data_IF_711865697199
#
_entry.id   IF_711865697199
#
_cell.length_a   1.000
_cell.length_b   1.000
_cell.length_c   1.000
_cell.angle_alpha   90.00
_cell.angle_beta   90.00
_cell.angle_gamma   90.00
#
_symmetry.space_group_name_H-M   'P 1'
#
loop_
_entity.id
_entity.type
_entity.pdbx_description
1 polymer ?
#
# COMPACT_ATOMS: atom_id res chain seq x y z
N UNK A 1 -12.75 -6.05 15.97
CA UNK A 1 -13.47 -4.83 16.66
C UNK A 1 -14.93 -5.45 17.38
N UNK A 2 -15.23 -4.29 18.81
CA UNK A 2 -15.63 -5.06 19.57
C UNK A 2 -17.45 -5.38 18.79
N UNK A 3 -18.05 -4.92 18.12
CA UNK A 3 -19.35 -5.14 17.65
C UNK A 3 -18.88 -6.44 16.65
N UNK A 4 -17.99 -6.76 16.22
CA UNK A 4 -18.25 -7.72 15.78
C UNK A 4 -17.81 -9.33 16.50
N UNK A 5 -17.26 -9.01 18.01
CA UNK A 5 -17.01 -9.66 18.89
C UNK A 5 -18.25 -10.14 19.69
N UNK A 6 -19.25 -9.03 19.75
CA UNK A 6 -20.57 -9.45 20.59
C UNK A 6 -21.42 -10.03 19.71
N UNK A 7 -21.07 -10.03 18.35
CA UNK A 7 -21.82 -11.10 17.46
C UNK A 7 -21.52 -12.43 17.84
N UNK A 8 -20.05 -12.57 18.05
CA UNK A 8 -19.72 -13.77 17.91
C UNK A 8 -20.16 -14.82 18.87
N UNK A 9 -20.36 -13.94 19.94
CA UNK A 9 -20.68 -14.26 21.52
C UNK A 9 -21.74 -14.75 21.52
N UNK A 10 -22.49 -13.97 20.77
CA UNK A 10 -24.31 -14.03 20.80
C UNK A 10 -24.39 -15.17 19.69
N UNK A 11 -24.15 -15.84 18.79
CA UNK A 11 -24.44 -16.21 17.78
C UNK A 11 -24.54 -18.08 18.05
N UNK A 12 -25.87 -18.39 17.51
CA UNK A 12 -26.43 -19.28 17.78
C UNK A 12 -26.58 -20.32 16.65
N UNK A 13 -26.09 -21.23 16.68
CA UNK A 13 -26.50 -22.45 15.43
C UNK A 13 -25.27 -23.30 15.20
N UNK A 14 -25.17 -24.19 14.67
CA UNK A 14 -24.24 -24.99 14.30
C UNK A 14 -22.49 -24.80 14.39
N UNK A 15 -21.93 -23.62 13.72
CA UNK A 15 -20.93 -23.29 13.73
C UNK A 15 -20.82 -22.34 14.75
N UNK A 16 -21.29 -22.24 15.89
CA UNK A 16 -20.92 -21.25 17.23
C UNK A 16 -19.94 -21.88 17.85
N UNK A 17 -19.36 -23.22 18.00
CA UNK A 17 -18.60 -23.92 18.69
C UNK A 17 -17.19 -23.16 17.92
N UNK A 18 -17.11 -23.29 16.52
CA UNK A 18 -16.03 -23.40 15.60
C UNK A 18 -15.32 -21.78 16.29
N UNK A 19 -16.76 -21.02 16.03
CA UNK A 19 -15.94 -18.99 16.08
C UNK A 19 -15.84 -19.22 18.07
N UNK A 20 -16.45 -20.29 18.88
CA UNK A 20 -15.61 -19.50 20.11
C UNK A 20 -14.09 -20.06 20.22
N UNK A 21 -13.86 -21.70 19.51
CA UNK A 21 -12.85 -21.94 19.65
C UNK A 21 -12.14 -21.04 18.82
N UNK A 22 -11.99 -20.96 17.80
CA UNK A 22 -10.64 -20.17 16.96
C UNK A 22 -10.65 -18.65 17.01
N UNK A 23 -11.62 -18.06 17.81
CA UNK A 23 -11.19 -16.61 18.27
C UNK A 23 -10.02 -16.55 19.33
N UNK A 24 -9.35 -15.82 19.25
CA UNK A 24 -8.58 -15.66 20.69
C UNK A 24 -9.34 -14.49 21.20
N UNK A 25 -9.92 -14.67 22.26
CA UNK A 25 -10.56 -13.56 22.96
C UNK A 25 -9.88 -12.49 23.84
N UNK A 26 -8.96 -12.69 24.47
CA UNK A 26 -8.27 -11.82 24.61
C UNK A 26 -7.46 -10.90 23.72
N UNK A 27 -6.49 -11.17 22.99
CA UNK A 27 -6.06 -10.51 21.41
C UNK A 27 -6.94 -9.86 20.83
N UNK A 28 -8.49 -10.60 20.89
CA UNK A 28 -9.42 -10.11 19.74
C UNK A 28 -9.32 -10.96 18.71
N UNK A 29 -8.64 -11.27 18.66
CA UNK A 29 -8.34 -11.84 16.91
C UNK A 29 -8.50 -13.26 16.24
N UNK A 30 -8.54 -13.52 15.33
CA UNK A 30 -9.09 -14.89 14.56
C UNK A 30 -7.32 -15.87 14.70
N UNK A 31 -8.13 -16.92 15.48
CA UNK A 31 -6.45 -17.68 15.40
C UNK A 31 -5.78 -17.95 14.61
N UNK A 32 -4.60 -18.25 14.03
CA UNK A 32 -3.69 -18.64 12.57
C UNK A 32 -3.32 -20.33 12.69
N UNK A 33 -3.59 -21.18 12.24
CA UNK A 33 -2.85 -22.27 11.86
C UNK A 33 -2.43 -21.92 10.63
N UNK A 34 -0.96 -22.81 10.94
CA UNK A 34 0.31 -22.44 9.83
C UNK A 34 0.11 -21.30 8.85
N UNK A 35 0.06 -20.00 9.89
CA UNK A 35 -0.73 -18.89 9.05
C UNK A 35 -1.42 -18.65 8.40
N UNK A 36 -2.09 -19.02 8.33
CA UNK A 36 -3.85 -19.40 7.85
C UNK A 36 -4.89 -19.40 9.02
N UNK A 37 -5.43 -18.16 8.43
CA UNK A 37 -7.17 -17.85 9.35
C UNK A 37 -7.85 -19.04 9.66
N UNK A 38 -8.00 -19.24 10.86
CA UNK A 38 -8.63 -20.64 11.12
C UNK A 38 -10.43 -21.15 10.31
N UNK A 39 -10.89 -19.83 10.04
CA UNK A 39 -12.15 -19.93 9.31
C UNK A 39 -11.83 -20.27 7.45
N UNK A 40 -10.59 -20.48 7.08
CA UNK A 40 -10.44 -20.64 5.85
C UNK A 40 -10.58 -22.25 5.51
N UNK A 41 -11.42 -22.91 4.61
CA UNK A 41 -11.32 -23.78 4.70
C UNK A 41 -10.25 -24.51 3.12
N UNK A 42 -10.49 -25.65 2.85
CA UNK A 42 -9.94 -26.38 2.07
C UNK A 42 -9.61 -25.51 0.66
N UNK A 43 -10.76 -25.52 0.15
CA UNK A 43 -10.53 -24.20 -0.54
C UNK A 43 -10.62 -22.90 -0.99
N UNK A 44 -9.70 -22.22 -0.01
CA UNK A 44 -9.50 -21.07 0.54
C UNK A 44 -11.11 -20.01 0.81
N UNK A 45 -12.11 -20.76 0.75
CA UNK A 45 -13.51 -20.08 1.57
C UNK A 45 -13.28 -19.80 2.93
N UNK A 46 -14.08 -18.28 2.94
CA UNK A 46 -14.30 -18.51 4.52
C UNK A 46 -15.62 -18.86 4.86
N UNK A 47 -15.26 -19.90 5.51
CA UNK A 47 -16.19 -20.59 6.59
C UNK A 47 -17.36 -19.28 7.64
N UNK A 48 -16.89 -18.48 7.89
CA UNK A 48 -17.58 -17.32 8.83
C UNK A 48 -18.55 -17.25 7.68
N UNK A 49 -18.29 -16.64 6.29
CA UNK A 49 -19.23 -15.84 4.96
C UNK A 49 -20.30 -17.17 4.77
N UNK A 50 -19.94 -18.45 4.46
CA UNK A 50 -20.63 -19.53 4.30
C UNK A 50 -21.67 -20.16 4.92
N UNK A 51 -21.38 -20.50 6.37
CA UNK A 51 -22.01 -20.70 7.56
C UNK A 51 -22.96 -20.13 8.07
N UNK A 52 -22.48 -18.80 8.49
CA UNK A 52 -22.74 -18.04 9.36
C UNK A 52 -23.42 -16.45 8.36
N UNK A 53 -23.53 -16.17 7.42
CA UNK A 53 -23.36 -15.08 6.58
C UNK A 53 -22.56 -14.12 6.65
N UNK A 54 -22.53 -13.34 5.10
CA UNK A 54 -21.59 -11.88 5.30
C UNK A 54 -21.80 -11.29 6.20
N UNK A 55 -23.00 -10.72 7.12
CA UNK A 55 -23.01 -9.72 8.46
C UNK A 55 -22.30 -10.55 9.59
N UNK A 56 -22.06 -11.38 9.75
CA UNK A 56 -21.16 -12.18 10.75
C UNK A 56 -19.72 -11.89 10.15
N UNK A 57 -19.19 -11.13 8.97
CA UNK A 57 -17.47 -10.51 9.21
C UNK A 57 -17.58 -9.35 9.95
N UNK A 58 -16.21 -9.54 10.43
CA UNK A 58 -15.58 -8.66 10.84
C UNK A 58 -15.30 -7.21 10.26
N UNK A 59 -15.12 -6.17 10.85
CA UNK A 59 -14.80 -5.17 9.68
C UNK A 59 -13.64 -5.03 8.60
N UNK A 60 -12.67 -5.96 9.15
CA UNK A 60 -11.45 -5.97 8.34
C UNK A 60 -11.67 -6.86 7.25
N UNK A 61 -12.59 -8.15 7.68
CA UNK A 61 -12.70 -8.74 6.90
C UNK A 61 -13.79 -8.55 5.49
N UNK A 62 -14.47 -7.92 6.21
CA UNK A 62 -15.51 -7.14 5.01
C UNK A 62 -15.27 -5.86 4.31
N UNK A 63 -14.26 -5.08 5.02
CA UNK A 63 -13.65 -4.32 3.63
C UNK A 63 -12.61 -4.79 2.88
N UNK A 64 -11.87 -5.74 3.63
CA UNK A 64 -11.02 -6.65 2.13
C UNK A 64 -11.42 -6.91 0.91
N UNK A 65 -11.24 -6.69 -0.32
CA UNK A 65 -9.67 -5.91 -0.18
C UNK A 65 -9.39 -4.45 -0.38
N UNK A 66 -10.72 -3.47 -0.20
CA UNK A 66 -10.66 -2.35 0.03
C UNK A 66 -10.10 -1.65 1.01
N UNK A 67 -9.05 -0.61 0.34
CA UNK A 67 -8.40 0.04 1.34
C UNK A 67 -8.29 1.65 1.38
N UNK A 68 -9.54 1.75 2.96
CA UNK A 68 -9.59 3.31 2.42
C UNK A 68 -8.41 4.45 3.11
N UNK A 69 -8.17 5.25 2.94
CA UNK A 69 -7.25 6.68 3.53
C UNK A 69 -8.07 7.57 4.06
N UNK A 70 -8.07 7.94 4.88
CA UNK A 70 -9.22 9.27 5.69
C UNK A 70 -8.21 10.54 5.84
N UNK A 71 -8.34 11.53 4.85
CA UNK A 71 -7.90 12.96 5.29
C UNK A 71 -8.65 14.18 5.88
N UNK A 72 -8.68 14.98 6.04
CA UNK A 72 -9.27 15.93 6.15
C UNK A 72 -10.36 16.12 4.79
N UNK A 73 -11.83 16.19 5.31
CA UNK A 73 -12.40 16.36 3.90
C UNK A 73 -12.26 14.95 2.82
N UNK A 74 -11.30 14.79 2.82
CA UNK A 74 -10.87 13.48 1.92
C UNK A 74 -10.99 12.12 1.73
N UNK A 75 -11.53 11.14 1.41
CA UNK A 75 -11.32 9.67 1.22
C UNK A 75 -10.51 9.57 -0.08
N UNK A 76 -10.16 8.51 0.07
CA UNK A 76 -9.23 7.66 -1.07
C UNK A 76 -9.60 6.30 -1.25
N UNK A 77 -9.99 5.36 -1.63
CA UNK A 77 -10.13 4.35 -1.93
C UNK A 77 -9.45 3.70 -3.30
N UNK A 78 -9.06 2.53 -2.47
CA UNK A 78 -7.66 1.63 -3.29
C UNK A 78 -8.39 0.12 -3.06
N UNK A 79 -7.68 -0.84 -3.97
CA UNK A 79 -7.97 -1.94 -3.99
C UNK A 79 -6.54 -2.65 -3.80
N UNK A 80 -6.12 -3.31 -2.73
CA UNK A 80 -5.21 -4.15 -2.10
C UNK A 80 -4.42 -5.26 -2.99
N UNK A 81 -3.61 -5.36 -3.69
CA UNK A 81 -2.90 -6.39 -4.85
C UNK A 81 -2.56 -7.51 -3.69
N UNK A 82 -2.87 -7.39 -2.84
CA UNK A 82 -2.56 -8.97 -1.81
C UNK A 82 -4.15 -9.44 -1.83
N UNK A 83 -5.20 -9.22 -2.59
CA UNK A 83 -6.17 -10.21 -3.29
C UNK A 83 -5.94 -10.27 -4.55
N UNK A 84 -5.90 -11.73 -5.10
CA UNK A 84 -5.38 -12.52 -6.18
C UNK A 84 -6.05 -12.28 -7.61
N UNK A 85 -7.86 -11.55 -7.34
CA UNK A 85 -8.50 -11.26 -8.25
C UNK A 85 -8.06 -9.85 -8.27
N UNK A 86 -7.98 -8.92 -7.53
CA UNK A 86 -7.18 -7.58 -7.75
C UNK A 86 -6.21 -7.59 -8.43
N UNK A 87 -5.57 -8.85 -8.11
CA UNK A 87 -3.90 -8.32 -8.99
C UNK A 87 -4.45 -9.18 -10.36
N UNK A 88 -5.32 -10.22 -10.47
CA UNK A 88 -5.88 -10.23 -12.26
C UNK A 88 -6.34 -9.30 -12.78
N UNK A 89 -6.83 -8.31 -12.15
CA UNK A 89 -7.88 -7.71 -12.50
C UNK A 89 -7.12 -5.99 -12.94
N UNK A 90 -5.84 -5.93 -12.51
CA UNK A 90 -4.92 -5.16 -12.58
C UNK A 90 -4.02 -5.36 -13.77
N UNK A 91 -3.17 -6.68 -13.48
CA UNK A 91 -2.41 -6.95 -14.36
C UNK A 91 -3.16 -7.29 -16.08
N UNK A 92 -4.60 -7.83 -16.01
CA UNK A 92 -5.18 -7.92 -17.39
C UNK A 92 -5.49 -6.13 -18.26
N UNK A 93 -5.13 -5.06 -17.28
CA UNK A 93 -5.63 -4.15 -17.57
C UNK A 93 -4.13 -3.37 -18.52
N UNK A 94 -5.40 -2.87 -19.87
CA UNK A 94 -4.04 -2.16 -21.14
C UNK A 94 -3.85 -0.76 -21.03
N UNK A 95 -5.14 0.03 -20.71
CA UNK A 95 -5.46 1.24 -20.13
C UNK A 95 -4.43 1.84 -19.25
N UNK A 96 -4.15 3.30 -19.04
CA UNK A 96 -3.72 4.12 -18.16
C UNK A 96 -4.97 3.95 -17.33
N UNK A 97 -4.06 3.91 -15.86
CA UNK A 97 -4.63 4.48 -14.69
C UNK A 97 -5.32 5.96 -14.39
N UNK A 98 -7.30 5.87 -14.24
CA UNK A 98 -7.83 6.74 -13.81
C UNK A 98 -8.21 6.92 -12.25
N UNK A 99 -7.65 8.44 -12.21
CA UNK A 99 -8.62 8.23 -10.76
C UNK A 99 -10.26 9.04 -11.06
N UNK A 100 -11.23 8.86 -10.16
CA UNK A 100 -12.09 9.20 -10.18
C UNK A 100 -12.59 9.66 -8.96
N UNK A 101 -12.65 11.49 -9.03
CA UNK A 101 -13.50 12.19 -8.07
C UNK A 101 -14.72 12.51 -7.36
N UNK A 102 -14.95 12.05 -6.50
CA UNK A 102 -16.91 12.29 -6.56
C UNK A 102 -17.21 13.31 -5.03
N UNK A 103 -17.68 14.32 -5.55
CA UNK A 103 -17.69 15.20 -4.49
C UNK A 103 -19.03 15.17 -3.50
N UNK A 104 -18.91 15.00 -2.37
CA UNK A 104 -19.84 14.50 -1.41
C UNK A 104 -20.02 16.03 -0.37
N UNK A 105 -21.20 16.08 0.15
CA UNK A 105 -21.55 16.99 0.82
C UNK A 105 -21.29 15.96 2.16
N UNK A 106 -20.88 16.56 3.44
CA UNK A 106 -20.28 16.37 4.43
C UNK A 106 -19.92 17.06 5.51
N UNK A 107 -20.63 16.76 6.76
CA UNK A 107 -19.50 17.72 7.80
C UNK A 107 -18.07 18.12 7.80
N UNK A 108 -17.81 19.25 8.10
CA UNK A 108 -16.46 19.64 7.99
C UNK A 108 -15.50 18.90 9.20
N UNK A 109 -14.20 18.29 8.64
CA UNK A 109 -13.65 17.42 9.78
C UNK A 109 -12.14 18.16 9.76
N UNK A 110 -11.76 18.15 11.34
CA UNK A 110 -10.52 19.10 11.61
C UNK A 110 -10.09 18.13 12.41
N UNK A 111 -8.54 17.78 12.08
CA UNK A 111 -7.73 16.56 13.03
C UNK A 111 -6.54 17.33 13.53
N UNK A 112 -6.22 17.57 14.98
CA UNK A 112 -5.55 18.49 15.66
C UNK A 112 -3.91 18.22 15.14
N UNK A 113 -3.58 17.20 14.19
CA UNK A 113 -2.40 17.40 14.13
C UNK A 113 -1.89 16.79 12.33
N UNK A 114 -3.52 17.40 11.57
CA UNK A 114 -2.85 17.67 10.31
C UNK A 114 -2.50 18.78 9.57
N UNK A 115 -1.45 18.44 9.30
CA UNK A 115 -0.78 19.60 8.30
C UNK A 115 -1.24 19.93 6.84
N UNK A 116 -1.82 20.67 6.76
CA UNK A 116 -2.83 20.95 5.55
C UNK A 116 -1.53 21.60 4.01
N UNK A 117 -0.35 22.17 4.61
CA UNK A 117 0.26 22.57 3.44
C UNK A 117 1.36 21.28 3.42
N UNK A 118 1.67 21.11 4.18
CA UNK A 118 2.64 19.17 3.51
C UNK A 118 1.75 18.33 2.49
N UNK A 119 0.18 18.06 3.27
CA UNK A 119 -0.44 17.97 2.65
C UNK A 119 -0.76 17.95 0.99
N UNK A 120 -0.88 19.17 0.90
CA UNK A 120 -1.31 19.99 -0.66
C UNK A 120 -0.22 19.36 -0.91
N UNK A 121 0.96 19.92 -0.47
CA UNK A 121 2.48 20.13 -1.83
C UNK A 121 2.70 18.41 -1.87
N UNK A 122 2.48 17.12 -1.07
CA UNK A 122 2.62 15.77 -1.41
C UNK A 122 1.48 15.45 -2.04
N UNK A 123 0.04 15.79 -2.57
CA UNK A 123 -1.09 15.73 -3.30
C UNK A 123 -0.14 16.11 -4.73
N UNK A 124 -0.09 17.44 -4.96
CA UNK A 124 0.28 17.97 -5.95
C UNK A 124 1.70 17.15 -6.56
N UNK A 125 2.17 16.81 -5.80
CA UNK A 125 3.94 15.83 -6.22
C UNK A 125 3.41 14.35 -6.71
N UNK A 126 2.54 14.06 -6.24
CA UNK A 126 2.03 12.56 -6.02
C UNK A 126 1.36 12.63 -7.86
N UNK A 127 0.91 13.91 -7.83
CA UNK A 127 0.28 14.05 -9.15
C UNK A 127 1.32 14.20 -10.16
N UNK A 128 2.27 14.90 -9.98
CA UNK A 128 3.21 14.81 -11.24
C UNK A 128 4.03 13.36 -10.98
N UNK A 129 4.33 12.56 -10.00
CA UNK A 129 5.10 11.35 -10.51
C UNK A 129 4.63 10.46 -10.72
N UNK A 130 2.89 10.48 -10.44
CA UNK A 130 2.18 9.53 -11.44
C UNK A 130 2.03 9.96 -12.89
N UNK A 131 2.32 11.04 -13.43
CA UNK A 131 2.37 11.45 -14.41
C UNK A 131 3.79 10.61 -15.46
N UNK A 132 4.73 11.12 -14.72
CA UNK A 132 5.85 10.43 -15.23
C UNK A 132 5.71 8.69 -14.80
N UNK A 133 5.08 8.32 -13.66
CA UNK A 133 4.97 6.85 -13.90
C UNK A 133 4.43 6.30 -15.36
N UNK A 134 2.90 6.87 -15.66
CA UNK A 134 2.40 6.88 -16.79
C UNK A 134 2.65 7.24 -18.27
N UNK A 135 3.96 7.72 -18.30
CA UNK A 135 4.29 8.02 -19.63
C UNK A 135 5.02 7.02 -20.14
N UNK A 136 4.17 6.59 -20.91
CA UNK A 136 4.75 5.24 -21.79
C UNK A 136 5.92 5.74 -23.17
N UNK A 137 5.78 7.15 -23.46
CA UNK A 137 6.99 7.68 -24.23
C UNK A 137 8.29 7.37 -24.24
N UNK A 138 8.68 7.48 -22.80
CA UNK A 138 10.03 7.04 -22.04
C UNK A 138 10.14 5.58 -21.64
N UNK A 139 11.33 4.94 -21.98
CA UNK A 139 12.11 3.91 -21.09
C UNK A 139 11.76 3.55 -19.93
N UNK A 140 11.46 2.23 -19.31
CA UNK A 140 10.72 2.05 -17.83
C UNK A 140 12.34 2.83 -16.90
N UNK A 141 13.72 2.05 -17.38
CA UNK A 141 14.44 3.17 -16.68
C UNK A 141 14.81 4.29 -16.28
N UNK A 142 14.11 4.91 -17.45
CA UNK A 142 14.22 6.47 -17.02
C UNK A 142 12.92 7.25 -16.50
N UNK A 143 11.94 6.41 -16.31
CA UNK A 143 10.99 6.61 -15.38
C UNK A 143 11.60 6.45 -13.70
N UNK A 144 12.31 5.43 -13.47
CA UNK A 144 12.52 5.01 -12.52
C UNK A 144 13.92 5.88 -11.32
N UNK A 145 15.26 6.96 -12.80
CA UNK A 145 16.23 7.76 -12.66
C UNK A 145 14.77 8.94 -12.14
N UNK A 146 13.76 9.15 -13.08
CA UNK A 146 13.16 10.46 -12.76
C UNK A 146 12.83 10.24 -11.57
N UNK A 147 11.83 9.11 -11.12
CA UNK A 147 10.61 9.61 -9.96
C UNK A 147 12.37 9.21 -8.91
N UNK A 148 12.89 8.85 -8.73
CA UNK A 148 14.27 8.89 -7.61
C UNK A 148 14.69 10.18 -7.42
N UNK A 149 15.08 10.76 -8.85
CA UNK A 149 15.54 11.88 -8.51
C UNK A 149 14.69 12.73 -8.23
N UNK A 150 13.41 13.13 -8.40
CA UNK A 150 12.54 13.82 -7.95
C UNK A 150 11.89 13.52 -6.74
N UNK A 151 11.83 12.39 -5.97
CA UNK A 151 11.85 12.19 -4.84
C UNK A 151 13.13 12.64 -3.54
N UNK A 152 14.15 12.87 -4.59
CA UNK A 152 15.55 12.75 -3.34
C UNK A 152 15.41 14.35 -3.26
N UNK A 153 15.03 15.04 -4.30
CA UNK A 153 15.18 16.56 -4.00
C UNK A 153 13.79 16.99 -3.00
N UNK A 154 12.93 16.29 -3.81
CA UNK A 154 11.30 16.43 -2.45
C UNK A 154 11.96 16.17 -1.01
N UNK A 155 12.62 14.98 -0.66
CA UNK A 155 12.96 14.97 0.66
C UNK A 155 13.88 15.53 1.37
N UNK A 156 14.77 16.06 0.61
CA UNK A 156 15.49 17.21 0.57
C UNK A 156 15.14 18.39 1.29
N UNK A 157 14.44 18.72 0.54
CA UNK A 157 13.47 20.01 0.43
C UNK A 157 12.57 20.05 1.69
N UNK A 158 11.91 19.28 2.04
CA UNK A 158 11.36 18.52 2.99
C UNK A 158 12.06 18.48 4.66
N UNK A 159 13.58 18.10 4.55
CA UNK A 159 14.16 17.95 5.75
C UNK A 159 14.48 19.27 6.25
N UNK A 160 14.80 20.18 5.06
CA UNK A 160 14.87 21.91 5.38
C UNK A 160 14.20 22.11 6.07
N UNK A 161 12.70 21.71 5.51
CA UNK A 161 11.24 22.62 5.94
C UNK A 161 10.99 23.84 4.90
N UNK A 162 11.77 23.43 3.73
CA UNK A 162 11.66 24.48 2.70
C UNK A 162 9.92 23.65 1.52
N UNK A 163 8.82 24.04 2.18
CA UNK A 163 8.18 23.18 0.98
C UNK A 163 7.32 24.08 0.14
N UNK A 164 8.06 25.30 0.38
CA UNK A 164 7.77 26.55 -0.77
C UNK A 164 8.93 26.50 -2.24
N UNK A 165 9.94 25.58 -1.90
CA UNK A 165 10.46 25.05 -3.03
C UNK A 165 9.81 24.70 -3.78
N UNK A 166 8.78 23.55 -3.74
CA UNK A 166 8.30 22.35 -4.25
C UNK A 166 7.96 22.54 -5.77
N UNK A 167 7.14 23.76 -5.75
CA UNK A 167 6.84 24.21 -7.21
C UNK A 167 8.28 24.30 -8.23
N UNK A 168 8.85 24.91 -7.80
CA UNK A 168 10.44 24.93 -8.64
C UNK A 168 11.13 23.55 -8.79
N UNK A 169 11.08 22.67 -7.72
CA UNK A 169 11.62 21.51 -7.46
C UNK A 169 11.02 20.84 -8.80
N UNK A 170 9.70 20.27 -9.12
CA UNK A 170 8.61 19.92 -9.57
C UNK A 170 8.85 20.67 -11.44
N UNK A 171 9.05 22.26 -11.79
CA UNK A 171 9.31 22.83 -12.78
C UNK A 171 10.77 22.00 -13.44
N UNK A 172 11.81 22.19 -12.44
CA UNK A 172 12.69 21.96 -13.02
C UNK A 172 13.38 20.39 -13.35
N UNK A 173 12.30 19.37 -12.90
CA UNK A 173 12.23 18.21 -12.97
C UNK A 173 11.21 18.10 -14.35
N UNK A 174 11.05 18.78 -14.59
CA UNK A 174 10.01 18.33 -16.13
C UNK A 174 11.05 18.88 -17.19
N UNK A 175 12.20 19.76 -17.08
CA UNK A 175 13.36 19.75 -17.81
C UNK A 175 14.22 17.98 -18.49
N UNK A 176 14.09 18.27 -19.36
CA UNK A 176 14.93 17.08 -20.35
C UNK A 176 16.53 17.29 -19.35
N UNK A 177 17.02 15.19 -19.32
CA UNK A 177 18.48 15.24 -18.53
C UNK A 177 18.34 15.81 -17.43
N UNK A 178 17.62 15.39 -16.44
CA UNK A 178 17.93 16.03 -15.04
C UNK A 178 17.70 14.44 -14.67
N UNK A 179 17.34 13.65 -14.91
CA UNK A 179 17.52 12.13 -14.46
C UNK A 179 18.76 11.30 -14.63
N UNK A 180 19.50 11.78 -15.63
CA UNK A 180 20.39 11.15 -16.08
C UNK A 180 21.83 12.54 -15.22
N UNK A 181 21.63 13.29 -15.18
CA UNK A 181 22.30 14.27 -14.10
C UNK A 181 22.54 14.03 -12.72
N UNK A 182 21.29 13.28 -12.04
CA UNK A 182 21.10 12.57 -10.95
C UNK A 182 21.68 11.52 -10.68
N UNK A 183 22.15 10.54 -12.03
CA UNK A 183 22.67 9.40 -11.78
C UNK A 183 23.94 9.46 -12.24
N UNK A 184 24.34 10.15 -12.93
CA UNK A 184 26.03 10.63 -12.98
C UNK A 184 26.23 11.39 -11.76
N UNK A 185 25.58 12.20 -10.63
CA UNK A 185 25.77 11.72 -9.00
C UNK A 185 26.00 10.82 -8.52
N UNK A 186 24.88 10.02 -8.70
CA UNK A 186 24.91 8.79 -7.48
C UNK A 186 26.00 7.88 -8.06
N UNK A 187 26.48 7.89 -9.32
CA UNK A 187 27.65 7.16 -9.86
C UNK A 187 28.99 7.37 -9.06
N UNK A 188 28.89 8.81 -9.15
CA UNK A 188 29.93 9.54 -7.88
C UNK A 188 30.17 8.85 -6.35
N UNK A 189 29.17 9.21 -5.77
CA UNK A 189 28.77 7.60 -4.59
C UNK A 189 28.86 6.91 -4.30
N UNK A 190 28.33 6.17 -5.39
CA UNK A 190 28.61 4.91 -5.61
C UNK A 190 30.08 4.16 -6.05
N UNK A 191 30.87 4.91 -6.72
CA UNK A 191 31.84 4.39 -6.95
C UNK A 191 33.11 3.77 -6.09
N UNK A 192 32.65 3.15 -4.67
CA UNK A 192 33.00 2.74 -3.36
C UNK A 192 33.51 1.03 -3.83
N UNK A 193 32.95 0.54 -5.47
CA UNK A 193 32.89 -0.41 -5.39
C UNK A 193 31.66 -1.78 -5.33
N UNK A 194 31.20 -1.28 -4.78
CA UNK A 194 29.52 -2.70 -4.79
C UNK A 194 29.12 -2.52 -6.23
N UNK A 195 29.06 -4.34 -6.60
CA UNK A 195 28.66 -4.23 -7.60
C UNK A 195 27.16 -4.27 -7.38
N UNK A 196 26.11 -4.12 -8.49
CA UNK A 196 24.81 -3.96 -8.39
C UNK A 196 24.42 -5.09 -8.00
N UNK A 197 24.82 -6.85 -8.51
CA UNK A 197 24.37 -7.64 -7.91
C UNK A 197 24.73 -7.79 -6.49
N UNK A 198 26.28 -7.93 -5.89
CA UNK A 198 26.11 -7.54 -4.75
C UNK A 198 25.40 -6.80 -3.42
N UNK A 199 25.04 -5.37 -4.29
CA UNK A 199 23.86 -4.78 -3.24
C UNK A 199 22.46 -5.48 -3.24
N UNK A 200 22.12 -6.38 -4.98
CA UNK A 200 20.43 -6.79 -4.75
C UNK A 200 21.01 -7.75 -3.75
N UNK A 201 21.75 -8.66 -3.98
CA UNK A 201 21.95 -10.11 -3.01
C UNK A 201 21.87 -9.46 -1.44
N UNK A 202 22.49 -8.17 -1.19
CA UNK A 202 22.43 -8.01 0.18
C UNK A 202 21.02 -7.48 0.63
N UNK A 203 20.42 -6.59 -0.21
CA UNK A 203 19.03 -6.48 0.22
C UNK A 203 17.87 -7.79 0.34
N UNK A 204 17.71 -8.35 -0.72
CA UNK A 204 17.16 -9.77 -0.40
C UNK A 204 17.64 -10.27 0.54
N UNK A 205 18.69 -10.67 1.13
CA UNK A 205 19.11 -11.35 2.42
C UNK A 205 18.69 -10.29 3.20
N UNK A 206 18.82 -9.28 3.65
CA UNK A 206 17.95 -8.36 4.61
C UNK A 206 16.62 -8.59 4.71
N UNK A 207 15.67 -8.34 3.56
CA UNK A 207 14.46 -8.32 3.38
C UNK A 207 13.76 -9.48 4.09
N UNK A 208 14.20 -10.61 2.81
CA UNK A 208 13.45 -12.01 2.68
C UNK A 208 13.10 -12.48 4.09
N UNK A 209 14.40 -12.34 4.87
CA UNK A 209 13.89 -13.09 6.24
C UNK A 209 12.96 -12.27 7.46
N UNK A 210 13.00 -11.20 6.73
CA UNK A 210 11.45 -10.05 7.47
C UNK A 210 9.93 -10.09 6.60
N UNK A 211 9.87 -10.67 5.40
CA UNK A 211 8.87 -10.70 5.21
C UNK A 211 7.56 -11.79 5.24
N UNK A 212 6.65 -11.93 5.28
CA UNK A 212 5.77 -12.50 5.75
C UNK A 212 6.00 -13.72 4.93
N UNK A 213 5.88 -14.78 5.76
CA UNK A 213 5.76 -16.21 4.92
C UNK A 213 4.33 -16.54 4.42
N UNK A 214 3.98 -16.48 3.33
CA UNK A 214 2.84 -16.53 2.73
C UNK A 214 2.41 -17.81 2.87
N UNK A 215 3.95 -19.18 2.18
CA UNK A 215 3.16 -20.56 1.96
C UNK A 215 4.72 -21.03 2.65
N UNK A 216 4.11 -22.30 2.36
CA UNK A 216 5.76 -23.34 2.60
C UNK A 216 6.39 -23.29 1.21
N UNK A 217 7.23 -23.16 1.07
CA UNK A 217 8.72 -23.06 0.10
C UNK A 217 8.93 -21.63 0.15
N UNK A 218 8.64 -20.73 0.89
CA UNK A 218 8.78 -18.88 0.03
C UNK A 218 10.52 -18.72 0.24
N UNK A 219 11.33 -19.55 0.91
CA UNK A 219 12.62 -18.97 0.95
C UNK A 219 13.56 -20.20 0.05
N UNK A 220 12.73 -20.83 -0.97
CA UNK A 220 13.28 -21.87 -1.85
C UNK A 220 13.70 -20.81 -3.35
N UNK A 221 13.01 -19.78 -3.43
CA UNK A 221 12.85 -19.08 -4.48
C UNK A 221 13.52 -17.66 -4.46
#
# INVERSE_FOLDING_TARGET
DDKSLRKYRRFKGPFRNRLHNDIDWEEQSFRQYDRRCAFLNEDNLCDIYSEAGPEMLCDTCRKYPRHIEEFEGLREYSLSLSCPEVARIFLSRKGRTTFRTIEKSSPEETYEDFDYLLFTALMDTRDYLLSIVQDRTIPMELHRKKLLACAHDFQLSLDKNELYQWEDIRRRHQKSGVGEAFLAKLKKWTASGTDSVSCHKQIWKTVIPKMEVLRAGWHEY
#
